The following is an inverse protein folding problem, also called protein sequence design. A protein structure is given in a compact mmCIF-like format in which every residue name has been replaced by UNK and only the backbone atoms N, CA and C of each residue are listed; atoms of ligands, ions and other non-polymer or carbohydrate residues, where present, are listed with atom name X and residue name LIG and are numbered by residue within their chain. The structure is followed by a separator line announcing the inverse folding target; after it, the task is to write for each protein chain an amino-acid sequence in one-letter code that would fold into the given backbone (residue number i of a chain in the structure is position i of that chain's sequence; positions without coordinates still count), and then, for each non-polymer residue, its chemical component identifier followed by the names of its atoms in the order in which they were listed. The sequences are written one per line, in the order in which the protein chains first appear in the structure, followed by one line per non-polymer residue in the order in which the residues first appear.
data_IF_313900689047
#
_entry.id   IF_313900689047
#
_cell.length_a   1.000
_cell.length_b   1.000
_cell.length_c   1.000
_cell.angle_alpha   90.00
_cell.angle_beta   90.00
_cell.angle_gamma   90.00
#
_symmetry.space_group_name_H-M   'P 1'
#
loop_
_entity.id
_entity.type
_entity.pdbx_description
1 polymer ?
2 non-polymer ?
3 water ?
#
# COMPACT_ATOMS: atom_id res chain seq x y z
N UNK A 4 11.97 2.34 -23.73
CA UNK A 4 12.97 2.61 -22.68
C UNK A 4 12.28 2.97 -21.34
N UNK A 5 13.07 3.15 -20.30
CA UNK A 5 12.58 3.50 -18.97
C UNK A 5 13.10 4.87 -18.50
N UNK A 6 14.08 5.50 -19.19
CA UNK A 6 14.56 6.81 -18.84
C UNK A 6 13.71 7.83 -19.58
N UNK A 7 13.15 8.79 -18.84
CA UNK A 7 12.32 9.86 -19.42
C UNK A 7 13.14 11.14 -19.39
N UNK A 8 13.32 11.80 -20.55
CA UNK A 8 14.11 13.05 -20.55
C UNK A 8 13.29 14.17 -19.91
N UNK A 9 13.93 15.19 -19.31
CA UNK A 9 13.17 16.28 -18.68
C UNK A 9 12.27 16.99 -19.68
N UNK A 10 12.69 17.04 -20.97
CA UNK A 10 11.88 17.72 -21.99
C UNK A 10 10.60 16.97 -22.33
N UNK A 11 10.48 15.70 -21.90
CA UNK A 11 9.29 14.92 -22.16
C UNK A 11 8.21 15.07 -21.10
N UNK A 12 8.39 15.97 -20.10
CA UNK A 12 7.41 16.13 -19.01
C UNK A 12 7.01 17.58 -18.84
N UNK A 13 5.77 17.81 -18.41
CA UNK A 13 5.33 19.11 -17.98
C UNK A 13 4.71 18.97 -16.59
N UNK A 14 4.79 20.01 -15.80
CA UNK A 14 4.24 19.99 -14.45
C UNK A 14 3.07 20.99 -14.38
N UNK A 15 1.84 20.49 -14.21
CA UNK A 15 0.65 21.34 -14.24
C UNK A 15 0.18 21.80 -12.89
N UNK A 16 -0.01 20.88 -11.94
CA UNK A 16 -0.55 21.27 -10.66
C UNK A 16 0.09 20.41 -9.59
N UNK A 17 0.47 20.97 -8.44
CA UNK A 17 0.99 20.16 -7.33
C UNK A 17 -0.24 19.52 -6.71
N UNK A 18 -0.22 18.22 -6.51
CA UNK A 18 -1.34 17.50 -5.91
C UNK A 18 -0.98 16.84 -4.58
N UNK A 19 0.31 16.69 -4.30
CA UNK A 19 0.75 16.06 -3.06
C UNK A 19 2.09 16.54 -2.58
N UNK A 20 2.34 16.36 -1.29
CA UNK A 20 3.61 16.73 -0.70
C UNK A 20 3.84 15.94 0.59
N UNK A 21 5.09 15.88 1.01
CA UNK A 21 5.54 15.19 2.23
C UNK A 21 7.05 15.19 2.35
N UNK A 22 7.60 14.37 3.27
CA UNK A 22 9.07 14.30 3.43
C UNK A 22 9.78 13.64 2.25
N UNK A 23 9.07 12.90 1.42
CA UNK A 23 9.65 12.27 0.24
C UNK A 23 10.01 13.28 -0.85
N UNK A 24 9.30 14.43 -0.88
CA UNK A 24 9.31 15.47 -1.91
C UNK A 24 7.90 15.92 -2.36
N UNK A 25 7.63 16.03 -3.71
CA UNK A 25 6.33 16.53 -4.18
C UNK A 25 5.69 15.64 -5.22
N UNK A 26 4.39 15.78 -5.42
CA UNK A 26 3.71 15.05 -6.50
C UNK A 26 2.94 16.08 -7.33
N UNK A 27 3.09 16.02 -8.67
CA UNK A 27 2.37 16.90 -9.56
C UNK A 27 1.56 16.15 -10.56
N UNK A 28 0.45 16.70 -10.99
CA UNK A 28 -0.27 16.18 -12.14
C UNK A 28 0.50 16.85 -13.30
N UNK A 29 0.81 16.09 -14.32
CA UNK A 29 1.46 16.65 -15.51
C UNK A 29 1.12 15.86 -16.74
N UNK A 30 1.84 16.15 -17.87
CA UNK A 30 1.73 15.36 -19.08
C UNK A 30 3.08 14.77 -19.44
N UNK A 31 3.04 13.62 -20.11
CA UNK A 31 4.23 12.96 -20.57
C UNK A 31 4.14 12.87 -22.11
N UNK A 32 5.14 13.37 -22.79
CA UNK A 32 5.15 13.46 -24.25
C UNK A 32 4.73 12.17 -24.97
N UNK A 33 3.78 12.32 -25.91
CA UNK A 33 3.18 11.29 -26.74
C UNK A 33 2.54 10.17 -25.97
N UNK A 34 2.21 10.41 -24.67
CA UNK A 34 1.78 9.35 -23.75
C UNK A 34 0.86 9.83 -22.61
N UNK A 35 0.16 10.92 -22.79
CA UNK A 35 -0.93 11.43 -21.92
C UNK A 35 -0.58 11.83 -20.41
N UNK A 36 -1.63 12.00 -19.60
CA UNK A 36 -1.59 12.46 -18.21
C UNK A 36 -0.83 11.55 -17.27
N UNK A 37 -0.08 12.13 -16.35
CA UNK A 37 0.73 11.34 -15.41
C UNK A 37 0.76 12.02 -14.06
N UNK A 38 1.14 11.27 -13.01
CA UNK A 38 1.50 11.84 -11.72
C UNK A 38 3.05 11.75 -11.66
N UNK A 39 3.70 12.86 -11.34
CA UNK A 39 5.18 12.89 -11.31
C UNK A 39 5.60 13.11 -9.87
N UNK A 40 6.40 12.22 -9.33
CA UNK A 40 6.82 12.35 -7.92
C UNK A 40 8.26 12.82 -7.94
N UNK A 41 8.54 14.02 -7.45
CA UNK A 41 9.91 14.54 -7.36
C UNK A 41 10.48 14.16 -6.03
N UNK A 42 11.66 13.47 -6.03
CA UNK A 42 12.24 12.90 -4.83
C UNK A 42 13.27 13.84 -4.23
N UNK A 43 13.14 14.18 -2.97
CA UNK A 43 14.06 15.06 -2.27
C UNK A 43 15.41 14.38 -2.09
N UNK A 44 16.53 15.13 -2.22
CA UNK A 44 17.89 14.66 -1.99
C UNK A 44 18.00 14.03 -0.62
N UNK A 45 18.56 12.84 -0.57
CA UNK A 45 18.76 12.17 0.72
C UNK A 45 17.60 11.32 1.19
N UNK A 46 16.44 11.38 0.50
CA UNK A 46 15.30 10.58 0.95
C UNK A 46 15.43 9.12 0.56
N UNK A 47 16.04 8.85 -0.61
CA UNK A 47 16.06 7.54 -1.23
C UNK A 47 17.44 7.13 -1.69
N UNK A 48 17.71 5.81 -1.69
CA UNK A 48 18.96 5.30 -2.27
C UNK A 48 18.67 5.30 -3.79
N UNK A 49 19.03 6.37 -4.45
CA UNK A 49 18.68 6.53 -5.88
C UNK A 49 19.36 5.54 -6.77
N UNK A 50 20.67 5.26 -6.55
CA UNK A 50 21.30 4.26 -7.42
C UNK A 50 20.66 2.88 -7.30
N UNK A 51 20.24 2.47 -6.08
CA UNK A 51 19.58 1.18 -5.93
C UNK A 51 18.26 1.18 -6.67
N UNK A 52 17.52 2.27 -6.57
CA UNK A 52 16.22 2.34 -7.23
C UNK A 52 16.43 2.31 -8.77
N UNK A 53 17.33 3.14 -9.28
CA UNK A 53 17.54 3.20 -10.75
C UNK A 53 17.99 1.85 -11.31
N UNK A 54 18.77 1.07 -10.51
CA UNK A 54 19.22 -0.27 -10.89
C UNK A 54 18.06 -1.24 -11.09
N UNK A 55 16.99 -1.06 -10.33
CA UNK A 55 15.83 -1.94 -10.39
C UNK A 55 14.64 -1.40 -11.13
N UNK A 56 14.66 -0.13 -11.53
CA UNK A 56 13.49 0.49 -12.16
C UNK A 56 12.96 -0.25 -13.38
N UNK A 57 13.84 -0.69 -14.29
CA UNK A 57 13.38 -1.35 -15.51
C UNK A 57 12.68 -2.65 -15.20
N UNK A 58 13.23 -3.43 -14.27
CA UNK A 58 12.59 -4.68 -13.91
C UNK A 58 11.26 -4.39 -13.17
N UNK A 59 11.25 -3.37 -12.30
CA UNK A 59 10.04 -2.95 -11.57
C UNK A 59 8.89 -2.58 -12.54
N UNK A 60 9.20 -1.83 -13.62
CA UNK A 60 8.21 -1.40 -14.62
C UNK A 60 7.57 -2.53 -15.37
N UNK A 61 8.24 -3.69 -15.44
CA UNK A 61 7.62 -4.85 -16.09
C UNK A 61 6.55 -5.50 -15.21
N UNK A 62 6.44 -5.10 -13.91
CA UNK A 62 5.36 -5.57 -13.05
C UNK A 62 4.23 -4.69 -13.48
N UNK A 63 3.32 -5.29 -14.22
CA UNK A 63 2.24 -4.55 -14.79
C UNK A 63 0.98 -5.35 -14.59
N UNK A 64 -0.04 -4.72 -14.03
CA UNK A 64 -1.31 -5.36 -13.75
C UNK A 64 -2.39 -4.29 -13.63
N UNK A 65 -3.66 -4.54 -14.00
CA UNK A 65 -4.67 -3.48 -13.88
C UNK A 65 -4.91 -2.99 -12.47
N UNK A 66 -4.55 -3.77 -11.45
CA UNK A 66 -4.76 -3.33 -10.06
C UNK A 66 -3.47 -2.88 -9.36
N UNK A 67 -2.40 -2.64 -10.12
CA UNK A 67 -1.14 -2.07 -9.60
C UNK A 67 -0.94 -0.69 -10.29
N UNK A 68 -0.54 0.33 -9.56
CA UNK A 68 -0.21 1.63 -10.19
C UNK A 68 1.03 1.46 -11.07
N UNK A 69 0.94 1.82 -12.36
CA UNK A 69 2.06 1.63 -13.26
C UNK A 69 3.14 2.68 -13.06
N UNK A 70 4.41 2.23 -13.00
CA UNK A 70 5.56 3.13 -13.02
C UNK A 70 5.92 3.21 -14.53
N UNK A 71 5.90 4.42 -15.10
CA UNK A 71 6.19 4.62 -16.53
C UNK A 71 7.65 4.88 -16.86
N UNK A 72 8.38 5.44 -15.91
CA UNK A 72 9.78 5.76 -16.15
C UNK A 72 10.37 6.66 -15.11
N UNK A 73 11.65 7.02 -15.31
CA UNK A 73 12.39 7.79 -14.30
C UNK A 73 13.11 8.92 -15.01
N UNK A 74 12.99 10.15 -14.50
CA UNK A 74 13.66 11.29 -15.09
C UNK A 74 14.87 11.50 -14.19
N UNK A 75 16.07 11.16 -14.68
CA UNK A 75 17.29 11.17 -13.86
C UNK A 75 18.45 12.05 -14.39
N UNK A 76 18.21 12.86 -15.43
CA UNK A 76 19.26 13.74 -15.99
C UNK A 76 19.93 14.64 -14.94
N UNK A 77 19.12 15.33 -14.14
CA UNK A 77 19.65 16.23 -13.10
C UNK A 77 18.89 15.99 -11.78
N UNK A 78 19.47 16.44 -10.68
CA UNK A 78 18.84 16.30 -9.37
C UNK A 78 17.87 17.47 -9.19
N UNK A 79 16.71 17.26 -8.55
CA UNK A 79 16.19 16.00 -7.99
C UNK A 79 15.61 15.06 -9.04
N UNK A 80 15.70 13.74 -8.83
CA UNK A 80 15.10 12.82 -9.82
C UNK A 80 13.58 12.83 -9.71
N UNK A 81 12.89 12.40 -10.76
CA UNK A 81 11.42 12.27 -10.73
C UNK A 81 11.05 10.87 -11.12
N UNK A 82 9.97 10.36 -10.58
CA UNK A 82 9.43 9.07 -10.97
C UNK A 82 8.09 9.37 -11.64
N UNK A 83 7.78 8.73 -12.78
CA UNK A 83 6.56 9.10 -13.53
C UNK A 83 5.59 7.93 -13.48
N UNK A 84 4.38 8.16 -12.99
CA UNK A 84 3.41 7.12 -12.74
C UNK A 84 2.09 7.39 -13.43
N UNK A 85 1.28 6.37 -13.45
CA UNK A 85 -0.11 6.40 -13.83
C UNK A 85 -0.84 7.38 -12.88
N UNK A 86 -1.68 8.26 -13.45
CA UNK A 86 -2.42 9.25 -12.68
C UNK A 86 -3.72 8.61 -12.21
N UNK A 87 -3.98 8.72 -10.91
CA UNK A 87 -5.18 8.17 -10.25
C UNK A 87 -6.01 9.36 -9.80
N UNK A 88 -7.16 9.51 -10.40
CA UNK A 88 -7.92 10.74 -10.25
C UNK A 88 -8.43 11.03 -8.84
N UNK A 89 -8.69 9.99 -8.01
CA UNK A 89 -9.26 10.27 -6.68
C UNK A 89 -8.28 10.25 -5.52
N UNK A 90 -6.99 10.04 -5.78
CA UNK A 90 -5.99 10.13 -4.72
C UNK A 90 -5.94 8.90 -3.84
N UNK A 91 -5.30 9.03 -2.65
CA UNK A 91 -5.08 7.86 -1.79
C UNK A 91 -6.36 7.41 -1.16
N UNK A 92 -6.45 6.12 -1.00
CA UNK A 92 -7.66 5.44 -0.49
C UNK A 92 -7.98 5.83 0.95
N UNK A 93 -6.94 6.04 1.76
CA UNK A 93 -7.13 6.45 3.16
C UNK A 93 -7.94 7.76 3.23
N UNK A 94 -7.52 8.77 2.47
CA UNK A 94 -8.26 10.04 2.46
C UNK A 94 -9.62 9.87 1.79
N UNK A 95 -9.70 9.05 0.74
CA UNK A 95 -10.97 8.82 0.03
C UNK A 95 -12.04 8.22 0.96
N UNK A 96 -11.62 7.25 1.76
CA UNK A 96 -12.52 6.62 2.74
C UNK A 96 -12.98 7.66 3.74
N UNK A 97 -12.04 8.47 4.29
CA UNK A 97 -12.43 9.46 5.31
C UNK A 97 -13.38 10.51 4.81
N UNK A 98 -13.12 11.00 3.59
CA UNK A 98 -13.94 12.09 3.07
C UNK A 98 -15.31 11.57 2.62
N UNK A 99 -15.40 10.29 2.19
CA UNK A 99 -16.71 9.78 1.71
C UNK A 99 -17.44 8.93 2.77
N UNK A 100 -16.96 8.98 4.04
CA UNK A 100 -17.54 8.23 5.18
C UNK A 100 -19.03 8.47 5.28
N UNK A 101 -19.78 7.40 5.47
CA UNK A 101 -21.24 7.46 5.52
C UNK A 101 -21.91 7.27 4.18
N UNK A 102 -21.14 7.29 3.07
CA UNK A 102 -21.69 7.17 1.71
C UNK A 102 -21.36 5.84 1.01
N UNK A 103 -20.80 4.90 1.77
CA UNK A 103 -20.41 3.63 1.19
C UNK A 103 -21.40 2.54 1.52
N UNK A 104 -21.72 1.74 0.53
CA UNK A 104 -22.40 0.47 0.72
C UNK A 104 -21.29 -0.59 1.12
N UNK A 105 -21.67 -1.60 1.92
CA UNK A 105 -20.71 -2.65 2.29
C UNK A 105 -20.19 -3.38 1.04
N UNK A 106 -21.01 -3.51 -0.01
CA UNK A 106 -20.55 -4.15 -1.26
C UNK A 106 -19.43 -3.34 -1.93
N UNK A 107 -19.48 -2.01 -1.82
CA UNK A 107 -18.42 -1.19 -2.42
C UNK A 107 -17.10 -1.40 -1.65
N UNK A 108 -17.19 -1.46 -0.33
CA UNK A 108 -16.02 -1.61 0.53
C UNK A 108 -15.39 -2.97 0.29
N UNK A 109 -16.22 -4.02 0.13
CA UNK A 109 -15.67 -5.34 -0.17
C UNK A 109 -15.02 -5.31 -1.56
N UNK A 110 -15.62 -4.59 -2.51
CA UNK A 110 -15.06 -4.50 -3.84
C UNK A 110 -13.70 -3.82 -3.84
N UNK A 111 -13.51 -2.80 -2.96
CA UNK A 111 -12.20 -2.15 -2.84
C UNK A 111 -11.18 -3.20 -2.32
N UNK A 112 -11.58 -4.00 -1.31
CA UNK A 112 -10.66 -5.05 -0.80
C UNK A 112 -10.31 -6.06 -1.89
N UNK A 113 -11.29 -6.42 -2.75
CA UNK A 113 -11.02 -7.33 -3.85
C UNK A 113 -10.07 -6.78 -4.84
N UNK A 114 -10.18 -5.48 -5.16
CA UNK A 114 -9.21 -4.89 -6.12
C UNK A 114 -7.78 -4.98 -5.53
N UNK A 115 -7.64 -4.66 -4.24
CA UNK A 115 -6.31 -4.71 -3.62
C UNK A 115 -5.78 -6.17 -3.60
N UNK A 116 -6.69 -7.10 -3.27
CA UNK A 116 -6.33 -8.52 -3.22
C UNK A 116 -5.86 -9.01 -4.59
N UNK A 117 -6.52 -8.57 -5.65
CA UNK A 117 -6.16 -8.99 -6.99
C UNK A 117 -4.76 -8.50 -7.35
N UNK A 118 -4.47 -7.24 -7.06
CA UNK A 118 -3.11 -6.70 -7.29
C UNK A 118 -2.09 -7.43 -6.44
N UNK A 119 -2.42 -7.70 -5.14
CA UNK A 119 -1.48 -8.44 -4.29
C UNK A 119 -1.29 -9.87 -4.74
N UNK A 120 -2.34 -10.56 -5.29
CA UNK A 120 -2.12 -11.94 -5.74
C UNK A 120 -1.15 -11.94 -6.95
N UNK A 121 -1.19 -10.89 -7.77
CA UNK A 121 -0.24 -10.77 -8.89
C UNK A 121 1.19 -10.62 -8.30
N UNK A 122 1.35 -9.74 -7.31
CA UNK A 122 2.69 -9.56 -6.73
C UNK A 122 3.17 -10.84 -6.04
N UNK A 123 2.29 -11.56 -5.39
CA UNK A 123 2.63 -12.81 -4.70
C UNK A 123 3.09 -13.82 -5.74
N UNK A 124 2.38 -13.93 -6.87
CA UNK A 124 2.81 -14.86 -7.92
C UNK A 124 4.18 -14.43 -8.50
N UNK A 125 4.40 -13.11 -8.60
CA UNK A 125 5.70 -12.60 -9.10
C UNK A 125 6.80 -12.66 -7.99
N UNK A 126 6.47 -13.15 -6.77
CA UNK A 126 7.40 -13.21 -5.60
C UNK A 126 7.95 -11.86 -5.26
N UNK A 127 7.06 -10.85 -5.32
CA UNK A 127 7.43 -9.47 -5.02
C UNK A 127 6.70 -9.15 -3.74
N UNK A 128 7.44 -8.68 -2.74
CA UNK A 128 6.85 -8.38 -1.44
C UNK A 128 6.62 -6.89 -1.35
N UNK A 129 5.41 -6.49 -0.95
CA UNK A 129 5.12 -5.06 -0.86
C UNK A 129 5.95 -4.38 0.24
N UNK A 130 5.82 -4.90 1.47
CA UNK A 130 6.49 -4.52 2.70
C UNK A 130 5.80 -3.43 3.49
N UNK A 131 4.93 -2.61 2.86
CA UNK A 131 4.26 -1.56 3.61
C UNK A 131 2.87 -1.34 3.09
N UNK A 132 2.14 -2.44 2.95
CA UNK A 132 0.77 -2.35 2.45
C UNK A 132 -0.13 -1.73 3.46
N UNK A 133 -0.86 -0.68 3.02
CA UNK A 133 -1.77 0.07 3.91
C UNK A 133 -2.69 0.88 3.01
N UNK A 134 -3.80 1.38 3.54
CA UNK A 134 -4.72 2.18 2.72
C UNK A 134 -4.02 3.44 2.18
N UNK A 135 -3.04 4.00 2.94
CA UNK A 135 -2.34 5.19 2.45
C UNK A 135 -1.56 4.92 1.17
N UNK A 136 -1.18 3.64 0.92
CA UNK A 136 -0.42 3.22 -0.25
C UNK A 136 -1.29 2.69 -1.38
N UNK A 137 -2.61 2.82 -1.27
CA UNK A 137 -3.54 2.42 -2.33
C UNK A 137 -4.12 3.71 -2.92
N UNK A 138 -4.35 3.69 -4.21
CA UNK A 138 -4.89 4.89 -4.90
C UNK A 138 -6.19 4.54 -5.57
N UNK A 139 -7.04 5.55 -5.75
CA UNK A 139 -8.41 5.36 -6.28
C UNK A 139 -8.47 6.01 -7.64
N UNK A 140 -8.95 5.30 -8.65
CA UNK A 140 -8.94 5.82 -10.01
C UNK A 140 -10.32 5.82 -10.60
N UNK A 141 -10.36 5.65 -11.93
CA UNK A 141 -11.55 5.63 -12.75
C UNK A 141 -12.57 4.64 -12.23
N UNK A 142 -13.80 5.12 -12.03
CA UNK A 142 -14.89 4.30 -11.54
C UNK A 142 -14.59 3.68 -10.16
N UNK A 143 -13.76 4.38 -9.34
CA UNK A 143 -13.47 3.96 -7.99
C UNK A 143 -12.65 2.66 -7.92
N UNK A 144 -11.93 2.32 -9.00
CA UNK A 144 -11.04 1.16 -8.98
C UNK A 144 -9.91 1.44 -7.97
N UNK A 145 -9.48 0.42 -7.20
CA UNK A 145 -8.35 0.66 -6.28
C UNK A 145 -7.12 -0.01 -6.88
N UNK A 146 -6.00 0.67 -6.79
CA UNK A 146 -4.74 0.11 -7.25
C UNK A 146 -3.71 0.24 -6.16
N UNK A 147 -2.87 -0.80 -6.04
CA UNK A 147 -1.78 -0.82 -5.06
C UNK A 147 -0.60 -0.03 -5.60
N UNK A 148 0.02 0.77 -4.73
CA UNK A 148 1.19 1.55 -5.14
C UNK A 148 2.33 1.34 -4.17
N UNK A 149 3.52 1.81 -4.57
CA UNK A 149 4.73 1.82 -3.75
C UNK A 149 5.20 0.48 -3.22
N UNK A 150 4.88 -0.57 -3.93
CA UNK A 150 5.37 -1.91 -3.57
C UNK A 150 6.89 -1.96 -3.65
N UNK A 151 7.46 -2.47 -2.57
CA UNK A 151 8.89 -2.67 -2.42
C UNK A 151 9.69 -1.40 -2.21
N UNK A 152 9.01 -0.25 -2.09
CA UNK A 152 9.77 0.99 -2.01
C UNK A 152 10.48 1.21 -0.71
N UNK A 153 10.06 0.56 0.40
CA UNK A 153 10.82 0.74 1.64
C UNK A 153 12.25 0.19 1.53
N UNK A 154 12.53 -0.68 0.52
CA UNK A 154 13.90 -1.15 0.31
C UNK A 154 14.82 0.04 -0.07
N UNK A 155 14.26 1.18 -0.55
CA UNK A 155 15.11 2.32 -0.96
C UNK A 155 15.03 3.51 -0.02
N UNK A 156 14.15 3.50 0.99
CA UNK A 156 13.99 4.65 1.89
C UNK A 156 15.26 4.78 2.77
N UNK A 157 15.85 6.00 2.87
CA UNK A 157 17.06 6.14 3.69
C UNK A 157 16.83 6.52 5.16
N UNK A 158 15.59 6.72 5.55
CA UNK A 158 15.25 7.06 6.93
C UNK A 158 15.20 5.77 7.76
N UNK A 159 16.29 5.49 8.48
CA UNK A 159 16.35 4.26 9.31
C UNK A 159 15.28 4.22 10.34
N UNK A 160 14.72 5.40 10.74
CA UNK A 160 13.68 5.35 11.77
C UNK A 160 12.39 4.74 11.23
N UNK A 161 12.22 4.73 9.90
CA UNK A 161 11.05 4.16 9.28
C UNK A 161 11.32 2.71 8.83
N UNK A 162 12.55 2.39 8.40
CA UNK A 162 12.82 1.05 7.86
C UNK A 162 13.23 0.01 8.87
N UNK A 163 13.85 0.40 9.98
CA UNK A 163 14.28 -0.58 11.00
C UNK A 163 13.07 -0.91 11.88
N UNK A 164 12.91 -2.18 12.25
CA UNK A 164 11.78 -2.58 13.13
C UNK A 164 11.85 -1.91 14.51
N UNK A 165 13.04 -1.45 14.91
CA UNK A 165 13.18 -0.73 16.17
C UNK A 165 13.13 0.78 16.00
N UNK A 166 12.90 1.27 14.77
CA UNK A 166 12.86 2.69 14.46
C UNK A 166 11.68 3.36 15.09
N UNK A 167 11.84 4.62 15.51
CA UNK A 167 10.74 5.34 16.16
C UNK A 167 9.52 5.47 15.26
N UNK A 168 9.74 5.55 13.93
CA UNK A 168 8.67 5.73 12.93
C UNK A 168 8.21 4.43 12.25
N UNK A 169 8.75 3.28 12.64
CA UNK A 169 8.40 2.03 11.94
C UNK A 169 6.88 1.79 11.89
N UNK A 170 6.31 1.42 10.73
CA UNK A 170 4.85 1.24 10.59
C UNK A 170 4.38 -0.08 11.21
N UNK A 171 4.55 -0.18 12.53
CA UNK A 171 4.20 -1.38 13.28
C UNK A 171 2.72 -1.71 13.19
N UNK A 172 1.83 -0.71 13.00
CA UNK A 172 0.37 -1.02 12.93
C UNK A 172 -0.02 -1.96 11.82
N UNK A 173 0.78 -2.03 10.75
CA UNK A 173 0.48 -2.95 9.63
C UNK A 173 1.42 -4.15 9.58
N UNK A 174 2.33 -4.25 10.58
CA UNK A 174 3.31 -5.30 10.53
C UNK A 174 2.90 -6.57 11.24
N UNK A 175 3.22 -7.71 10.63
CA UNK A 175 3.00 -9.01 11.27
C UNK A 175 4.06 -9.12 12.39
N UNK A 176 3.89 -10.05 13.39
CA UNK A 176 4.86 -10.18 14.46
C UNK A 176 6.26 -10.45 13.93
N UNK A 177 6.39 -11.34 12.92
CA UNK A 177 7.75 -11.67 12.43
C UNK A 177 8.41 -10.48 11.73
N UNK A 178 7.63 -9.49 11.28
CA UNK A 178 8.17 -8.29 10.70
C UNK A 178 8.53 -7.32 11.81
N UNK A 179 7.60 -7.09 12.77
CA UNK A 179 7.97 -6.14 13.86
C UNK A 179 9.08 -6.71 14.76
N UNK A 180 9.31 -8.05 14.70
CA UNK A 180 10.34 -8.63 15.54
C UNK A 180 11.67 -8.77 14.82
N UNK A 181 11.61 -9.24 13.55
CA UNK A 181 12.80 -9.63 12.85
C UNK A 181 12.94 -9.07 11.46
N UNK A 182 11.98 -8.27 10.97
CA UNK A 182 12.01 -7.81 9.57
C UNK A 182 11.96 -9.02 8.64
N UNK A 183 11.17 -10.04 9.00
CA UNK A 183 11.11 -11.25 8.20
C UNK A 183 9.96 -11.04 7.24
N UNK A 184 10.23 -10.38 6.11
CA UNK A 184 9.18 -10.08 5.13
C UNK A 184 8.86 -11.26 4.24
N UNK A 185 7.59 -11.41 3.86
CA UNK A 185 7.19 -12.45 2.92
C UNK A 185 5.82 -12.07 2.36
N UNK A 186 5.28 -12.87 1.41
CA UNK A 186 3.91 -12.57 1.00
C UNK A 186 2.94 -12.79 2.21
N UNK A 187 3.30 -13.65 3.18
CA UNK A 187 2.41 -13.88 4.34
C UNK A 187 2.44 -12.68 5.30
N UNK A 188 3.57 -11.93 5.34
CA UNK A 188 3.58 -10.71 6.16
C UNK A 188 2.73 -9.65 5.44
N UNK A 189 2.77 -9.62 4.08
CA UNK A 189 1.86 -8.74 3.35
C UNK A 189 0.37 -9.13 3.61
N UNK A 190 0.10 -10.44 3.74
CA UNK A 190 -1.28 -10.84 4.08
C UNK A 190 -1.75 -10.26 5.39
N UNK A 191 -0.84 -10.22 6.41
CA UNK A 191 -1.25 -9.59 7.69
C UNK A 191 -1.58 -8.13 7.44
N UNK A 192 -0.70 -7.44 6.69
CA UNK A 192 -0.95 -6.02 6.37
C UNK A 192 -2.29 -5.85 5.63
N UNK A 193 -2.61 -6.80 4.75
CA UNK A 193 -3.88 -6.75 4.00
C UNK A 193 -5.04 -6.90 4.97
N UNK A 194 -4.93 -7.73 6.05
CA UNK A 194 -6.04 -7.78 7.02
C UNK A 194 -6.26 -6.40 7.65
N UNK A 195 -5.15 -5.71 7.99
CA UNK A 195 -5.28 -4.35 8.57
C UNK A 195 -5.86 -3.38 7.55
N UNK A 196 -5.42 -3.47 6.29
CA UNK A 196 -6.00 -2.62 5.22
C UNK A 196 -7.51 -2.90 5.11
N UNK A 197 -7.92 -4.20 5.14
CA UNK A 197 -9.37 -4.51 5.12
C UNK A 197 -10.09 -3.83 6.30
N UNK A 198 -9.46 -3.82 7.44
CA UNK A 198 -10.04 -3.14 8.61
C UNK A 198 -10.15 -1.60 8.38
N UNK A 199 -9.14 -1.01 7.72
CA UNK A 199 -9.19 0.41 7.40
C UNK A 199 -10.35 0.67 6.45
N UNK A 200 -10.55 -0.19 5.45
CA UNK A 200 -11.61 -0.01 4.47
C UNK A 200 -12.95 -0.14 5.14
N UNK A 201 -13.21 -1.26 5.85
CA UNK A 201 -14.52 -1.44 6.47
C UNK A 201 -14.83 -0.43 7.59
N UNK A 202 -13.81 0.17 8.18
CA UNK A 202 -14.03 1.21 9.18
C UNK A 202 -14.18 2.60 8.53
N UNK A 203 -14.09 2.69 7.18
CA UNK A 203 -14.18 3.94 6.48
C UNK A 203 -13.05 4.90 6.90
N UNK A 204 -11.84 4.36 6.95
CA UNK A 204 -10.62 5.14 7.12
C UNK A 204 -10.25 5.48 8.54
N UNK A 205 -10.76 4.73 9.53
CA UNK A 205 -10.28 4.95 10.91
C UNK A 205 -8.80 4.50 11.00
N UNK A 206 -8.04 5.06 11.95
CA UNK A 206 -6.63 4.67 12.12
C UNK A 206 -6.55 3.49 13.10
N UNK A 207 -5.95 2.37 12.65
CA UNK A 207 -5.87 1.19 13.52
C UNK A 207 -5.00 1.48 14.74
N UNK A 208 -5.42 0.96 15.90
CA UNK A 208 -4.68 1.06 17.14
C UNK A 208 -4.40 2.50 17.49
N UNK A 209 -5.45 3.30 17.41
CA UNK A 209 -5.42 4.72 17.66
C UNK A 209 -4.88 5.02 19.03
N UNK A 210 -3.95 5.94 19.09
CA UNK A 210 -3.35 6.38 20.33
C UNK A 210 -2.45 5.32 21.00
N UNK A 211 -2.31 4.09 20.44
CA UNK A 211 -1.43 3.10 21.07
C UNK A 211 -0.03 3.39 20.59
N UNK A 212 0.96 3.34 21.51
CA UNK A 212 2.33 3.51 21.13
C UNK A 212 2.78 2.27 20.33
N UNK A 213 3.96 2.34 19.70
CA UNK A 213 4.48 1.16 18.97
C UNK A 213 4.67 -0.01 19.88
N UNK A 214 5.28 0.22 21.07
CA UNK A 214 5.51 -0.91 21.98
C UNK A 214 4.17 -1.46 22.49
N UNK A 215 3.17 -0.58 22.68
CA UNK A 215 1.85 -1.07 23.14
C UNK A 215 1.18 -1.93 22.07
N UNK A 216 1.37 -1.59 20.78
CA UNK A 216 0.80 -2.43 19.70
C UNK A 216 1.48 -3.79 19.73
N UNK A 217 2.81 -3.81 19.87
CA UNK A 217 3.54 -5.08 19.94
C UNK A 217 3.07 -5.92 21.12
N UNK A 218 2.94 -5.30 22.29
CA UNK A 218 2.49 -6.03 23.48
C UNK A 218 1.07 -6.56 23.31
N UNK A 219 0.20 -5.75 22.70
CA UNK A 219 -1.20 -6.13 22.53
C UNK A 219 -1.29 -7.29 21.56
N UNK A 220 -0.63 -7.18 20.38
CA UNK A 220 -0.72 -8.26 19.39
C UNK A 220 -0.14 -9.56 19.96
N UNK A 221 0.99 -9.43 20.66
CA UNK A 221 1.68 -10.60 21.25
C UNK A 221 0.83 -11.31 22.32
N UNK A 222 -0.09 -10.57 22.95
CA UNK A 222 -1.01 -11.05 23.96
C UNK A 222 -2.40 -11.40 23.36
N UNK A 223 -2.49 -11.55 22.04
CA UNK A 223 -3.68 -12.02 21.35
C UNK A 223 -4.72 -11.00 20.96
N UNK A 224 -4.53 -9.69 21.33
CA UNK A 224 -5.47 -8.61 20.96
C UNK A 224 -5.56 -8.55 19.44
N UNK A 225 -6.75 -8.27 18.92
CA UNK A 225 -6.88 -7.99 17.49
C UNK A 225 -7.81 -6.80 17.32
N UNK A 226 -7.73 -6.15 16.16
CA UNK A 226 -8.64 -5.02 15.84
C UNK A 226 -10.12 -5.48 15.94
N UNK A 227 -11.00 -4.65 16.54
CA UNK A 227 -12.43 -4.96 16.69
C UNK A 227 -13.14 -5.05 15.31
N UNK A 228 -14.27 -5.74 15.27
CA UNK A 228 -14.99 -5.84 13.98
C UNK A 228 -15.61 -4.53 13.64
N UNK A 229 -15.35 -3.97 12.45
CA UNK A 229 -16.07 -2.74 12.06
C UNK A 229 -17.55 -3.05 11.89
N UNK A 230 -18.38 -2.05 12.10
CA UNK A 230 -19.81 -2.22 11.93
C UNK A 230 -20.19 -2.68 10.52
N UNK A 231 -19.51 -2.18 9.49
CA UNK A 231 -19.88 -2.51 8.09
C UNK A 231 -19.32 -3.85 7.60
N UNK A 232 -18.42 -4.49 8.40
CA UNK A 232 -17.90 -5.77 7.99
C UNK A 232 -18.84 -6.84 8.51
N UNK A 233 -19.22 -7.79 7.65
CA UNK A 233 -20.04 -8.91 8.11
C UNK A 233 -19.17 -9.84 8.99
N UNK A 234 -19.82 -10.74 9.75
CA UNK A 234 -19.11 -11.73 10.54
C UNK A 234 -18.19 -12.57 9.64
N UNK A 235 -18.63 -12.83 8.40
CA UNK A 235 -17.82 -13.64 7.52
C UNK A 235 -16.60 -12.86 7.03
N UNK A 236 -16.76 -11.57 6.72
CA UNK A 236 -15.62 -10.75 6.29
C UNK A 236 -14.65 -10.59 7.47
N UNK A 237 -15.15 -10.42 8.69
CA UNK A 237 -14.28 -10.32 9.86
C UNK A 237 -13.55 -11.63 10.14
N UNK A 238 -14.18 -12.78 9.83
CA UNK A 238 -13.50 -14.06 9.96
C UNK A 238 -12.28 -14.07 9.05
N UNK A 239 -12.40 -13.60 7.80
CA UNK A 239 -11.27 -13.58 6.88
C UNK A 239 -10.19 -12.63 7.38
N UNK A 240 -10.56 -11.44 7.89
CA UNK A 240 -9.59 -10.52 8.47
C UNK A 240 -8.78 -11.21 9.59
N UNK A 241 -9.48 -11.97 10.48
CA UNK A 241 -8.75 -12.66 11.54
C UNK A 241 -7.83 -13.74 11.01
N UNK A 242 -8.16 -14.39 9.86
CA UNK A 242 -7.25 -15.39 9.28
C UNK A 242 -5.94 -14.69 8.82
N UNK A 243 -6.06 -13.42 8.37
CA UNK A 243 -4.84 -12.64 7.99
C UNK A 243 -3.96 -12.36 9.20
N UNK A 244 -4.55 -12.32 10.39
CA UNK A 244 -3.82 -12.01 11.60
C UNK A 244 -3.43 -13.20 12.45
N UNK A 245 -3.29 -14.35 11.82
CA UNK A 245 -2.80 -15.51 12.57
C UNK A 245 -1.35 -15.28 12.95
N UNK A 246 -1.00 -15.65 14.18
CA UNK A 246 0.39 -15.48 14.61
C UNK A 246 1.42 -16.14 13.70
N UNK A 247 1.17 -17.40 13.25
CA UNK A 247 2.12 -18.08 12.38
C UNK A 247 1.87 -17.72 10.91
N UNK A 248 2.89 -17.30 10.14
CA UNK A 248 2.63 -16.97 8.72
C UNK A 248 2.04 -18.16 7.96
N UNK A 249 2.54 -19.37 8.29
CA UNK A 249 2.08 -20.58 7.60
C UNK A 249 0.57 -20.80 7.69
N UNK A 250 -0.07 -20.27 8.75
CA UNK A 250 -1.52 -20.45 8.94
C UNK A 250 -2.36 -19.35 8.24
N UNK A 251 -1.69 -18.29 7.75
CA UNK A 251 -2.41 -17.24 7.06
C UNK A 251 -2.67 -17.72 5.66
N UNK A 252 -3.82 -17.30 5.08
CA UNK A 252 -4.08 -17.68 3.69
C UNK A 252 -3.16 -16.95 2.74
N UNK A 253 -2.81 -17.57 1.63
CA UNK A 253 -2.13 -16.89 0.56
C UNK A 253 -3.10 -15.89 -0.09
N UNK A 254 -2.58 -14.89 -0.81
CA UNK A 254 -3.49 -13.93 -1.51
C UNK A 254 -4.33 -14.67 -2.55
N UNK A 255 -3.78 -15.77 -3.14
CA UNK A 255 -4.57 -16.53 -4.13
C UNK A 255 -5.80 -17.17 -3.50
N UNK A 256 -5.66 -17.58 -2.23
CA UNK A 256 -6.77 -18.18 -1.48
C UNK A 256 -7.72 -17.13 -1.04
N UNK A 257 -7.19 -16.00 -0.49
CA UNK A 257 -8.08 -14.87 -0.13
C UNK A 257 -8.87 -14.37 -1.30
N UNK A 258 -8.27 -14.33 -2.48
CA UNK A 258 -8.96 -13.77 -3.66
C UNK A 258 -10.18 -14.65 -4.00
N UNK A 259 -10.02 -15.98 -3.89
CA UNK A 259 -11.17 -16.86 -4.19
C UNK A 259 -12.20 -16.71 -3.11
N UNK A 260 -11.76 -16.62 -1.82
CA UNK A 260 -12.75 -16.55 -0.75
C UNK A 260 -13.51 -15.26 -0.78
N UNK A 261 -12.81 -14.12 -0.97
CA UNK A 261 -13.50 -12.86 -0.98
C UNK A 261 -14.41 -12.75 -2.22
N UNK A 262 -13.97 -13.29 -3.38
CA UNK A 262 -14.81 -13.20 -4.59
C UNK A 262 -16.05 -14.01 -4.40
N UNK A 263 -15.95 -15.18 -3.71
CA UNK A 263 -17.18 -15.95 -3.46
C UNK A 263 -18.14 -15.15 -2.60
N UNK A 264 -17.65 -14.40 -1.62
CA UNK A 264 -18.54 -13.61 -0.78
C UNK A 264 -19.19 -12.50 -1.61
N UNK A 265 -18.37 -11.78 -2.40
CA UNK A 265 -18.88 -10.66 -3.19
C UNK A 265 -19.90 -11.05 -4.23
N UNK A 266 -19.69 -12.20 -4.87
CA UNK A 266 -20.53 -12.64 -5.98
C UNK A 266 -21.75 -13.45 -5.57
N UNK A 267 -21.92 -13.72 -4.26
CA UNK A 267 -23.07 -14.48 -3.76
C UNK A 267 -24.22 -13.57 -3.36
X LIG B 1 0.38 9.75 -5.96
X LIG B 1 2.75 9.37 -7.09
X LIG B 1 3.03 6.85 -6.54
X LIG B 1 1.76 9.05 -5.98
X LIG B 1 2.13 8.00 -6.99
X LIG B 1 -3.21 12.64 -5.77
X LIG B 1 -5.65 13.89 -5.69
X LIG B 1 -5.38 13.01 -6.75
X LIG B 1 -7.94 13.70 -4.78
X LIG B 1 -7.40 15.31 -8.98
X LIG B 1 -6.02 17.32 -9.30
X LIG B 1 -8.01 15.59 -10.30
X LIG B 1 -0.37 9.52 -7.25
X LIG B 1 -4.96 15.18 -3.60
X LIG B 1 -4.70 14.20 -4.72
X LIG B 1 -3.47 13.55 -4.77
X LIG B 1 -4.14 12.36 -6.77
X LIG B 1 -6.98 14.44 -5.60
X LIG B 1 -7.33 15.66 -6.07
X LIG B 1 -8.43 16.14 -5.86
X LIG B 1 -6.35 16.41 -6.98
X LIG B 1 -5.92 17.71 -6.30
X LIG B 1 -6.89 16.56 -8.36
X LIG B 1 -6.70 17.46 -10.64
X LIG B 1 -7.07 16.19 -11.18
X LIG B 1 -3.64 11.37 -7.62
X LIG B 1 -2.43 11.11 -7.16
X LIG B 1 -2.12 11.82 -6.03
X LIG B 1 -1.57 10.10 -7.75
X LIG B 1 -0.02 8.55 -8.18
X LIG B 1 -0.95 8.59 -9.15
X LIG B 1 -1.90 9.55 -8.92
X LIG B 1 1.14 7.61 -8.09
X LIG B 1 0.53 10.81 -5.80
X LIG B 1 -0.22 9.40 -5.12
X LIG B 1 2.46 10.03 -7.91
X LIG B 1 3.80 9.52 -6.87
X LIG B 1 2.45 6.07 -6.04
X LIG B 1 3.80 7.18 -5.83
X LIG B 1 3.55 6.41 -7.38
X LIG B 1 2.16 8.94 -4.98
X LIG B 1 -6.10 12.83 -7.54
X LIG B 1 -7.54 12.76 -4.43
X LIG B 1 -8.84 13.45 -5.35
X LIG B 1 -8.25 14.26 -3.90
X LIG B 1 -8.12 14.74 -8.39
X LIG B 1 -6.57 14.62 -9.12
X LIG B 1 -5.08 16.79 -9.41
X LIG B 1 -5.74 18.33 -9.00
X LIG B 1 -8.91 16.20 -10.22
X LIG B 1 -8.30 14.68 -10.83
X LIG B 1 -4.37 14.97 -2.72
X LIG B 1 -6.01 15.20 -3.26
X LIG B 1 -4.70 16.18 -3.92
X LIG B 1 -2.71 13.76 -4.02
X LIG B 1 -5.37 15.88 -6.87
X LIG B 1 -6.54 18.56 -6.59
X LIG B 1 -4.90 17.98 -6.56
X LIG B 1 -5.94 17.65 -5.21
X LIG B 1 -6.02 17.85 -11.40
X LIG B 1 -7.54 18.14 -10.60
X LIG B 1 -1.28 11.78 -5.47
X LIG B 1 -1.02 8.01 -9.98
X LIG B 1 0.77 6.60 -7.94
X LIG B 1 1.65 7.57 -9.05
#
# INVERSE_FOLDING_TARGET
GSGKWVIDPSELTFVQEIGSGQFGLVHLGYWLNKDKVAIKTIREGAMSEEDFIEEAEVMMKLSHPKLVQLYGVCLEQAPICLVFEFMEHGCLSDYLRTQRGLFAAETLLGMCLDVCEGMAYLEEACVIHRDLAARNCLVGENQVIKVSDFGMTRFVLDDQYTSSTGTKFPVKWASPEVFSFSRYSSKSDVWSFGVLMWEVFSEGKIPYENRSNSEVVEDISTGFRLYKPRLASTHVYQIMNHCWRERPEDRPAFSRLLRQLAEIAESGL
A1B66 C36 C33 C37 C34 C32 C4 C7 C6 C9 C20 C16 C19 C26 C1 C2 C3 C5 N8 C10 O11 C12 C14 N15 C17 O18 N21 C22 N23 C25 C27 N28 N30 C31 H62 H61 H59 H60 H63 H65 H64 H35 H42 H45 H44 H43 H55 H56 H49 H50 H54 H53 H39 H38 H40 H41 H13 H48 H47 H46 H51 H52 H24 H29 H57 H58
#
